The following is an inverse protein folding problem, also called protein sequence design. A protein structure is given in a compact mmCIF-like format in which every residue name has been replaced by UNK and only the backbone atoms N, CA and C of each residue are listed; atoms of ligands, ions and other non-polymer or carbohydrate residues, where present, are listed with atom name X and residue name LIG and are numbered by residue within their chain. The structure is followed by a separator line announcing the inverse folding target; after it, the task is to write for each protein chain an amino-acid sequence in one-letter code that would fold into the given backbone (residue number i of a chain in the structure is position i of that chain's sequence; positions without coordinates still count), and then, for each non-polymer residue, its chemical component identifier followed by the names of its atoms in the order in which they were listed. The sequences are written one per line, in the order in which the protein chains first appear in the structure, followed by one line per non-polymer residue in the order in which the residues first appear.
data_IF_129617639696
#
_entry.id   IF_129617639696
#
_cell.length_a   1.000
_cell.length_b   1.000
_cell.length_c   1.000
_cell.angle_alpha   90.00
_cell.angle_beta   90.00
_cell.angle_gamma   90.00
#
_symmetry.space_group_name_H-M   'P 1'
#
loop_
_entity.id
_entity.type
_entity.pdbx_description
1 polymer ?
#
# COMPACT_ATOMS: atom_id res chain seq x y z
N UNK A 1 14.84 -3.64 0.67
CA UNK A 1 15.21 -2.00 1.37
C UNK A 1 16.28 -1.61 1.38
N UNK A 2 17.03 -2.44 1.95
CA UNK A 2 18.15 -1.99 3.01
C UNK A 2 19.11 -1.83 1.76
N UNK A 3 19.17 -2.82 0.87
CA UNK A 3 20.22 -2.98 -0.48
C UNK A 3 19.93 -1.31 -1.43
N UNK A 4 18.89 -1.20 -1.38
CA UNK A 4 18.33 0.04 -2.09
C UNK A 4 18.96 1.16 -1.29
N UNK A 5 18.81 1.45 -0.27
CA UNK A 5 19.61 2.23 0.51
C UNK A 5 20.94 2.76 0.47
N UNK A 6 21.18 1.76 0.74
CA UNK A 6 22.91 1.17 0.31
C UNK A 6 23.09 0.96 -0.98
N UNK A 7 22.69 1.06 -1.98
CA UNK A 7 23.29 1.71 -3.38
C UNK A 7 23.01 3.07 -3.67
N UNK A 8 22.11 3.89 -2.56
CA UNK A 8 21.98 5.00 -3.37
C UNK A 8 22.86 6.14 -2.92
N UNK A 9 23.69 5.54 -1.17
CA UNK A 9 23.99 6.10 -0.82
C UNK A 9 25.93 5.65 -1.53
N UNK A 10 26.61 4.55 -1.76
CA UNK A 10 27.17 4.46 -1.97
C UNK A 10 27.72 5.10 -3.71
N UNK A 11 26.57 5.13 -3.93
CA UNK A 11 26.55 5.79 -6.11
C UNK A 11 26.96 7.62 -5.68
N UNK A 12 25.86 7.97 -4.53
CA UNK A 12 26.22 9.54 -3.50
C UNK A 12 27.53 10.08 -3.36
N UNK A 13 28.42 8.60 -2.30
CA UNK A 13 29.39 9.25 -1.73
C UNK A 13 30.65 8.78 -3.33
N UNK A 14 30.24 7.98 -4.32
CA UNK A 14 31.51 7.75 -5.27
C UNK A 14 31.28 8.50 -6.56
N UNK A 15 30.38 9.13 -6.87
CA UNK A 15 29.85 9.99 -7.97
C UNK A 15 29.93 9.48 -9.14
N UNK A 16 29.63 8.10 -9.36
CA UNK A 16 30.34 7.05 -10.46
C UNK A 16 29.42 5.70 -10.52
N UNK A 17 29.02 5.01 -11.32
CA UNK A 17 28.85 3.92 -11.42
C UNK A 17 29.47 2.34 -10.61
N UNK A 18 28.70 1.75 -9.49
CA UNK A 18 29.19 1.35 -8.24
C UNK A 18 30.31 0.13 -9.15
N UNK A 19 31.44 -0.38 -8.77
CA UNK A 19 32.43 -1.18 -9.06
C UNK A 19 31.49 -2.43 -8.17
N UNK A 20 32.66 -3.60 -8.64
CA UNK A 20 31.96 -5.00 -8.74
C UNK A 20 32.42 -5.12 -7.12
N UNK A 21 32.95 -4.49 -5.93
CA UNK A 21 33.19 -4.60 -4.56
C UNK A 21 32.24 -4.17 -4.30
N UNK A 22 31.78 -2.76 -4.98
CA UNK A 22 30.86 -1.89 -3.84
C UNK A 22 29.69 -2.59 -3.89
N UNK A 23 29.22 -3.35 -5.38
CA UNK A 23 27.72 -4.15 -5.47
C UNK A 23 27.62 -5.33 -4.94
N UNK A 24 29.24 -5.81 -4.26
CA UNK A 24 29.06 -6.82 -3.23
C UNK A 24 28.82 -6.32 -1.75
N UNK A 25 29.13 -5.52 -1.91
CA UNK A 25 29.20 -4.96 -0.16
C UNK A 25 27.60 -4.50 -0.08
N UNK A 26 27.30 -3.81 -1.03
CA UNK A 26 25.74 -3.32 -1.12
C UNK A 26 24.41 -4.42 -1.07
N UNK A 27 24.97 -5.75 -1.56
CA UNK A 27 23.93 -7.31 -1.35
C UNK A 27 24.53 -7.52 -0.21
N UNK A 28 25.30 -7.66 0.16
CA UNK A 28 25.82 -8.02 1.37
C UNK A 28 25.33 -7.22 2.76
N UNK A 29 25.70 -5.99 2.64
CA UNK A 29 24.99 -5.15 3.47
C UNK A 29 23.27 -5.28 3.52
N UNK A 30 22.44 -6.33 2.36
CA UNK A 30 21.00 -6.39 2.35
C UNK A 30 20.85 -7.94 3.17
N UNK A 31 21.42 -9.03 2.61
CA UNK A 31 21.62 -10.09 3.09
C UNK A 31 21.67 -10.07 4.80
N UNK A 32 22.47 -9.25 5.85
CA UNK A 32 22.85 -8.92 6.81
C UNK A 32 21.56 -8.59 7.38
N UNK A 33 21.31 -7.05 7.14
CA UNK A 33 20.32 -6.77 7.66
C UNK A 33 18.63 -7.38 7.50
N UNK A 34 18.92 -8.18 6.30
CA UNK A 34 17.16 -8.99 6.71
C UNK A 34 17.51 -10.33 7.16
N UNK A 35 18.71 -11.04 7.25
CA UNK A 35 19.09 -12.05 8.72
C UNK A 35 18.67 -11.45 9.73
N UNK A 36 19.34 -10.30 10.21
CA UNK A 36 19.58 -9.52 11.56
C UNK A 36 18.11 -9.52 12.39
N UNK A 37 17.02 -8.92 11.02
CA UNK A 37 15.55 -8.98 11.17
C UNK A 37 15.12 -9.89 11.39
N UNK A 38 15.12 -10.77 10.55
CA UNK A 38 14.77 -12.29 10.66
C UNK A 38 14.86 -13.56 12.33
N UNK A 39 16.22 -13.01 12.65
CA UNK A 39 16.41 -13.48 13.97
C UNK A 39 16.56 -12.76 14.73
N UNK A 40 15.83 -11.52 14.73
CA UNK A 40 15.80 -10.58 16.24
C UNK A 40 14.80 -11.51 17.07
N UNK A 41 15.05 -11.19 18.15
CA UNK A 41 13.85 -12.40 19.35
C UNK A 41 12.73 -11.82 18.96
N UNK A 42 12.12 -10.09 18.70
CA UNK A 42 10.83 -9.46 18.44
C UNK A 42 10.13 -9.41 17.84
N UNK A 43 10.75 -10.08 15.76
CA UNK A 43 10.39 -10.80 14.74
C UNK A 43 10.27 -12.08 15.31
N UNK A 44 10.77 -13.09 15.42
CA UNK A 44 10.67 -14.60 16.21
C UNK A 44 9.63 -14.74 16.56
N UNK A 45 9.66 -14.04 17.82
CA UNK A 45 8.19 -14.43 18.88
C UNK A 45 6.83 -13.77 18.23
N UNK A 46 6.88 -12.84 17.52
CA UNK A 46 5.80 -12.20 16.45
C UNK A 46 5.57 -13.34 15.51
N UNK A 47 6.56 -14.40 14.66
CA UNK A 47 6.24 -15.21 13.78
C UNK A 47 5.97 -16.44 14.72
N UNK A 48 6.25 -16.82 16.29
CA UNK A 48 6.06 -18.37 16.64
C UNK A 48 4.60 -17.87 17.36
N UNK A 49 3.85 -17.07 17.83
CA UNK A 49 3.12 -16.51 18.28
C UNK A 49 1.67 -17.16 17.84
N UNK A 50 1.69 -17.05 16.53
CA UNK A 50 0.55 -17.25 15.64
C UNK A 50 -0.70 -16.19 15.85
N UNK A 51 0.26 -15.13 15.98
CA UNK A 51 -0.80 -14.06 15.57
C UNK A 51 -0.21 -13.36 14.49
N UNK A 52 -1.59 -12.33 14.26
CA UNK A 52 -0.99 -11.62 12.69
C UNK A 52 0.00 -11.02 12.22
N UNK A 53 0.70 -10.59 13.26
CA UNK A 53 1.98 -9.52 13.76
C UNK A 53 2.82 -9.50 12.48
N UNK A 54 3.10 -10.92 12.16
CA UNK A 54 4.43 -11.41 11.44
C UNK A 54 4.05 -11.48 9.84
N UNK A 55 2.47 -11.57 9.64
CA UNK A 55 2.47 -11.08 8.03
C UNK A 55 2.05 -9.95 8.03
N UNK A 56 1.61 -8.99 8.86
CA UNK A 56 1.57 -7.63 8.91
C UNK A 56 2.74 -6.94 8.03
N UNK A 57 3.77 -7.59 8.74
CA UNK A 57 5.29 -6.86 8.43
C UNK A 57 5.45 -7.33 7.47
N UNK A 58 5.39 -8.86 6.69
CA UNK A 58 5.50 -8.95 5.57
C UNK A 58 5.03 -8.08 4.37
N UNK A 59 3.33 -8.32 4.49
CA UNK A 59 2.83 -6.75 3.86
C UNK A 59 3.30 -5.74 3.90
N UNK A 60 3.82 -5.27 4.69
CA UNK A 60 4.60 -3.66 5.23
C UNK A 60 5.56 -3.57 4.24
N UNK A 61 6.89 -5.07 4.36
CA UNK A 61 7.92 -5.02 3.84
C UNK A 61 7.52 -4.73 2.35
N UNK A 62 6.70 -6.12 1.67
CA UNK A 62 6.53 -5.73 0.12
C UNK A 62 5.82 -4.90 -0.09
N UNK A 63 4.84 -4.19 -0.07
CA UNK A 63 4.57 -2.82 -0.29
C UNK A 63 5.44 -2.04 -0.38
N UNK A 64 6.46 -1.60 0.43
CA UNK A 64 7.81 -0.88 0.65
C UNK A 64 8.98 -1.37 -0.49
N UNK A 65 8.61 -2.38 -0.77
CA UNK A 65 9.59 -2.60 -1.31
C UNK A 65 9.09 -2.12 -3.01
N UNK A 66 7.58 -2.71 -3.23
CA UNK A 66 6.82 -2.40 -4.53
C UNK A 66 6.75 -0.76 -4.72
N UNK A 67 6.74 -0.12 -3.99
CA UNK A 67 7.14 1.42 -4.28
C UNK A 67 8.50 1.99 -4.71
N UNK A 68 9.29 1.11 -3.64
CA UNK A 68 10.54 1.61 -4.51
C UNK A 68 11.06 0.93 -5.73
N UNK A 69 10.13 -0.42 -6.28
CA UNK A 69 10.11 -0.81 -7.49
C UNK A 69 9.24 0.74 -8.43
N UNK A 70 8.57 0.94 -8.60
CA UNK A 70 8.05 1.87 -8.99
C UNK A 70 8.74 3.35 -8.59
N UNK A 71 9.31 3.55 -8.06
CA UNK A 71 10.48 4.92 -7.94
C UNK A 71 11.28 4.75 -9.65
N UNK A 72 11.85 3.57 -9.16
CA UNK A 72 12.73 3.07 -10.28
C UNK A 72 12.11 2.84 -11.32
N UNK A 73 11.16 2.92 -11.66
CA UNK A 73 10.40 2.66 -12.88
C UNK A 73 9.21 3.70 -13.67
N UNK A 74 9.37 4.38 -12.65
CA UNK A 74 8.42 5.27 -12.96
C UNK A 74 8.11 6.49 -14.03
N UNK A 75 9.09 6.49 -14.94
CA UNK A 75 9.60 7.23 -16.62
C UNK A 75 9.36 5.94 -17.12
N UNK A 76 8.94 4.63 -16.72
CA UNK A 76 8.83 3.75 -17.87
C UNK A 76 6.95 3.54 -18.21
N UNK A 77 6.83 3.45 -19.50
CA UNK A 77 5.49 2.99 -19.86
C UNK A 77 4.95 1.66 -19.24
N UNK A 78 3.76 1.94 -18.03
CA UNK A 78 2.87 0.65 -16.97
C UNK A 78 3.96 0.72 -16.18
N UNK A 79 4.68 2.07 -15.59
CA UNK A 79 4.92 2.11 -14.38
C UNK A 79 3.65 2.15 -12.97
N UNK A 80 2.58 2.62 -13.10
CA UNK A 80 1.54 2.38 -12.56
C UNK A 80 0.61 1.12 -11.81
N UNK A 81 1.06 -0.05 -13.07
CA UNK A 81 1.01 -1.06 -12.53
C UNK A 81 1.10 -1.68 -10.92
N UNK A 82 2.44 -1.38 -10.64
CA UNK A 82 3.21 -1.00 -9.28
C UNK A 82 2.29 -0.53 -8.64
N UNK A 83 1.94 0.54 -8.43
CA UNK A 83 1.43 1.12 -7.76
C UNK A 83 -0.63 0.77 -7.28
N UNK A 84 -1.06 -0.32 -8.67
CA UNK A 84 -2.19 -0.67 -8.74
C UNK A 84 -2.22 -1.94 -7.84
N UNK A 85 -0.45 -2.56 -7.86
CA UNK A 85 -0.34 -3.59 -7.13
C UNK A 85 -0.24 -3.04 -5.36
N UNK A 86 0.29 -2.28 -5.17
CA UNK A 86 0.43 -1.47 -3.86
C UNK A 86 -0.83 -1.07 -2.90
N UNK A 87 -1.70 -1.07 -3.58
CA UNK A 87 -3.37 -0.69 -3.01
C UNK A 87 -3.89 -2.03 -2.66
N UNK A 88 -3.74 -2.82 -4.27
CA UNK A 88 -4.13 -4.37 -4.04
C UNK A 88 -3.42 -5.11 -3.05
N UNK A 89 -2.44 -4.89 -2.73
CA UNK A 89 -1.70 -6.01 -1.05
C UNK A 89 -2.54 -5.29 -0.36
N UNK A 90 -1.94 -4.12 -0.30
CA UNK A 90 -3.21 -3.08 0.96
C UNK A 90 -4.25 -3.54 1.68
N UNK A 91 -5.36 -3.63 0.54
CA UNK A 91 -6.37 -4.01 0.70
C UNK A 91 -6.52 -5.28 0.95
N UNK A 92 -5.37 -6.76 1.08
CA UNK A 92 -5.24 -8.36 1.25
C UNK A 92 -5.53 -7.88 2.76
N UNK A 93 -4.54 -6.97 2.97
CA UNK A 93 -3.33 -6.51 4.27
C UNK A 93 -4.43 -6.33 5.26
N UNK A 94 -5.62 -5.45 5.06
CA UNK A 94 -6.35 -5.14 5.66
C UNK A 94 -7.12 -6.48 6.48
N UNK A 95 -7.49 -7.31 5.93
CA UNK A 95 -8.24 -8.40 6.15
C UNK A 95 -6.88 -8.91 7.18
N UNK A 96 -6.32 -8.91 7.33
CA UNK A 96 -5.27 -9.55 8.47
C UNK A 96 -4.99 -8.80 9.28
N UNK A 97 -4.72 -7.47 9.36
CA UNK A 97 -4.47 -6.24 10.26
C UNK A 97 -4.27 -4.87 9.60
N UNK A 98 -4.87 -3.71 10.55
CA UNK A 98 -5.03 -2.60 10.09
C UNK A 98 -3.67 -2.08 9.75
N UNK A 99 -2.65 -2.64 11.01
CA UNK A 99 -1.25 -1.22 10.64
C UNK A 99 -0.64 -1.14 8.91
N UNK A 100 -0.97 -1.93 8.15
CA UNK A 100 -0.11 -1.46 7.05
C UNK A 100 -0.53 -0.41 6.12
N UNK A 101 -2.05 0.11 7.02
CA UNK A 101 -2.57 1.34 6.56
C UNK A 101 -1.73 2.62 6.60
N UNK A 102 -0.89 2.81 7.34
CA UNK A 102 0.25 3.62 8.26
C UNK A 102 1.07 3.59 7.36
N UNK A 103 1.42 2.89 6.58
CA UNK A 103 2.64 3.02 5.12
C UNK A 103 1.85 3.87 4.27
N UNK A 104 0.44 4.21 4.14
CA UNK A 104 0.22 5.33 3.01
C UNK A 104 0.72 6.79 3.05
N UNK A 105 1.13 7.55 4.18
CA UNK A 105 1.98 8.87 4.35
C UNK A 105 3.19 8.53 3.61
N UNK A 106 4.19 7.50 4.18
CA UNK A 106 5.36 7.10 3.58
C UNK A 106 5.07 7.44 1.81
N UNK A 107 4.19 5.87 1.67
CA UNK A 107 4.49 6.14 0.11
C UNK A 107 3.67 7.36 -0.79
N UNK A 108 2.70 8.62 -0.24
CA UNK A 108 2.53 9.59 -0.77
C UNK A 108 3.95 10.34 -0.62
N UNK A 109 4.78 10.28 0.48
CA UNK A 109 6.03 11.03 0.27
C UNK A 109 6.91 10.81 -1.16
N UNK A 110 7.08 9.33 -1.09
CA UNK A 110 7.77 8.73 -1.74
C UNK A 110 7.25 9.09 -3.64
N UNK A 111 5.86 9.16 -3.48
CA UNK A 111 5.66 9.56 -4.72
C UNK A 111 5.62 11.18 -5.12
N UNK A 112 5.44 12.07 -4.15
CA UNK A 112 5.78 13.75 -4.09
C UNK A 112 7.00 13.75 -4.76
N UNK A 113 8.24 13.12 -3.45
CA UNK A 113 9.48 13.60 -4.30
C UNK A 113 10.34 12.46 -5.19
N UNK A 114 9.41 11.90 -5.54
CA UNK A 114 9.92 11.60 -7.66
C UNK A 114 9.13 12.28 -8.53
N UNK A 115 8.07 13.06 -8.31
CA UNK A 115 7.14 13.77 -9.18
C UNK A 115 7.23 14.63 -8.98
N UNK A 116 7.82 15.73 -8.14
CA UNK A 116 7.88 17.10 -7.53
C UNK A 116 9.34 17.62 -7.38
N UNK A 117 9.40 19.32 -7.62
CA UNK A 117 10.94 19.78 -6.97
C UNK A 117 11.00 19.37 -5.41
N UNK A 118 12.08 19.01 -4.79
CA UNK A 118 11.91 18.58 -3.94
C UNK A 118 12.01 19.75 -3.06
N UNK A 119 11.06 19.84 -1.44
CA UNK A 119 11.32 21.07 -0.90
C UNK A 119 10.56 20.73 0.61
N UNK A 120 10.81 20.90 1.93
CA UNK A 120 10.64 20.94 3.05
C UNK A 120 8.98 21.03 3.32
N UNK A 121 8.53 22.46 2.55
CA UNK A 121 6.82 22.75 2.89
C UNK A 121 6.67 21.23 2.39
N UNK A 122 6.89 21.08 0.80
CA UNK A 122 5.74 20.68 -0.29
C UNK A 122 6.15 19.39 0.71
N UNK A 123 6.98 18.47 0.90
CA UNK A 123 7.23 17.25 1.98
C UNK A 123 6.41 17.41 3.28
N UNK A 124 6.44 18.33 4.09
CA UNK A 124 5.19 18.57 4.90
C UNK A 124 3.60 18.13 4.33
N UNK A 125 3.26 19.37 3.39
CA UNK A 125 2.26 18.97 3.02
C UNK A 125 1.51 17.13 2.19
N UNK A 126 2.72 16.55 1.22
CA UNK A 126 2.61 15.29 1.61
C UNK A 126 2.26 14.31 2.24
N UNK A 127 2.87 14.04 3.76
CA UNK A 127 2.88 14.04 4.21
C UNK A 127 1.46 14.27 5.33
N UNK A 128 1.17 15.27 5.76
CA UNK A 128 -0.32 15.73 5.78
C UNK A 128 -1.42 15.10 5.01
N UNK A 129 -1.41 15.25 3.47
CA UNK A 129 -2.33 14.33 2.51
C UNK A 129 -2.51 13.04 2.95
N UNK A 130 -0.93 12.21 3.17
CA UNK A 130 -1.05 10.87 2.81
C UNK A 130 -2.11 10.69 4.83
N UNK A 131 -1.63 11.24 5.84
CA UNK A 131 -2.69 11.11 6.90
C UNK A 131 -3.96 11.17 6.49
N UNK A 132 -4.32 12.36 5.80
CA UNK A 132 -5.54 12.58 5.75
C UNK A 132 -6.19 11.27 4.89
N UNK A 133 -5.42 10.80 3.68
CA UNK A 133 -6.05 9.72 2.91
C UNK A 133 -6.32 8.28 4.16
N UNK A 134 -4.99 7.76 5.10
CA UNK A 134 -5.32 7.30 5.85
C UNK A 134 -6.79 7.20 6.75
N UNK A 135 -6.98 8.48 7.30
CA UNK A 135 -7.92 8.67 8.02
C UNK A 135 -9.25 8.14 6.87
N UNK A 136 -9.27 8.78 5.90
CA UNK A 136 -10.36 8.77 4.98
C UNK A 136 -10.88 7.30 4.50
N UNK A 137 -9.47 6.10 4.48
CA UNK A 137 -9.97 4.95 4.28
C UNK A 137 -9.84 4.34 5.61
N UNK A 138 -9.87 4.70 6.44
CA UNK A 138 -10.17 3.95 8.14
C UNK A 138 -11.27 4.28 8.50
N UNK A 139 -11.63 5.40 8.27
CA UNK A 139 -13.22 5.75 8.85
C UNK A 139 -14.53 5.07 7.84
N UNK A 140 -14.27 5.93 6.58
CA UNK A 140 -15.07 5.82 5.49
C UNK A 140 -15.36 4.57 4.50
N UNK A 141 -14.00 3.89 4.47
CA UNK A 141 -13.85 2.73 3.44
C UNK A 141 -13.93 0.68 4.63
N UNK A 142 -13.68 1.63 5.60
CA UNK A 142 -13.82 0.38 6.68
C UNK A 142 -14.82 0.49 7.57
N UNK A 143 -15.20 1.69 8.21
CA UNK A 143 -16.14 1.50 9.50
C UNK A 143 -17.47 1.72 9.00
N UNK A 144 -17.54 2.99 7.52
CA UNK A 144 -18.96 2.99 7.24
C UNK A 144 -19.58 2.38 6.07
N UNK A 145 -18.22 1.43 5.47
CA UNK A 145 -18.86 0.38 4.54
C UNK A 145 -19.72 -0.94 4.82
N UNK A 146 -18.81 -1.39 6.26
CA UNK A 146 -20.18 -2.14 6.94
C UNK A 146 -21.16 -1.53 7.73
N UNK A 147 -21.24 -0.45 7.99
CA UNK A 147 -22.60 0.20 8.69
C UNK A 147 -23.63 0.22 7.85
N UNK A 148 -23.11 0.49 6.23
CA UNK A 148 -23.81 1.03 5.26
C UNK A 148 -24.95 -0.34 4.60
N UNK A 149 -23.83 -1.33 5.13
CA UNK A 149 -24.06 -2.72 4.56
C UNK A 149 -25.02 -3.35 5.57
N UNK A 150 -24.70 -2.82 6.88
CA UNK A 150 -26.29 -3.53 7.65
C UNK A 150 -27.11 -2.85 8.16
N UNK A 151 -27.39 -1.37 7.56
CA UNK A 151 -28.53 -0.65 7.83
C UNK A 151 -28.96 -0.88 6.25
N UNK A 152 -28.33 -1.39 5.01
CA UNK A 152 -29.41 -2.22 4.02
C UNK A 152 -29.94 -3.23 4.14
N UNK A 153 -29.23 -3.92 4.92
CA UNK A 153 -30.22 -5.57 5.69
C UNK A 153 -30.58 -4.81 6.46
N UNK A 154 -30.88 -4.84 7.37
CA UNK A 154 -32.10 -4.39 8.40
C UNK A 154 -32.80 -3.43 7.81
N UNK A 155 -32.82 -2.57 6.89
CA UNK A 155 -33.93 -2.03 5.54
C UNK A 155 -34.76 -2.96 5.04
N UNK A 156 -33.90 -3.80 4.09
CA UNK A 156 -34.38 -4.92 3.80
C UNK A 156 -35.41 -5.96 4.39
N UNK A 157 -34.57 -6.48 5.43
CA UNK A 157 -35.46 -7.57 6.44
C UNK A 157 -36.51 -6.62 7.43
N UNK A 158 -36.41 -5.29 7.89
CA UNK A 158 -37.86 -4.93 8.39
C UNK A 158 -38.82 -4.48 7.76
N UNK A 159 -38.44 -3.55 6.55
CA UNK A 159 -39.46 -2.58 5.48
C UNK A 159 -39.93 -3.40 4.64
N UNK A 160 -39.48 -4.49 4.39
CA UNK A 160 -39.36 -5.03 2.77
C UNK A 160 -39.86 -6.96 3.31
N UNK A 161 -39.55 -7.28 4.87
CA UNK A 161 -40.07 -8.20 5.10
C UNK A 161 -39.16 -9.39 4.10
N UNK A 162 -37.67 -9.31 3.49
CA UNK A 162 -36.54 -9.99 2.67
C UNK A 162 -35.89 -11.00 3.88
N UNK A 163 -35.34 -12.11 3.00
CA UNK A 163 -34.89 -12.90 3.97
C UNK A 163 -32.87 -11.90 4.50
N UNK A 164 -32.94 -12.15 5.64
CA UNK A 164 -31.76 -11.75 5.90
C UNK A 164 -30.45 -12.07 5.05
N UNK A 165 -29.56 -11.33 4.96
CA UNK A 165 -28.48 -10.77 4.38
C UNK A 165 -28.86 -10.10 2.81
N UNK A 166 -30.14 -10.21 2.69
CA UNK A 166 -30.70 -9.62 1.10
C UNK A 166 -30.12 -8.13 1.04
N UNK A 167 -30.34 -7.35 1.55
CA UNK A 167 -29.46 -6.23 1.68
C UNK A 167 -28.71 -6.05 1.87
N UNK A 168 -27.70 -6.51 2.66
CA UNK A 168 -26.00 -6.76 3.02
C UNK A 168 -25.79 -7.34 1.26
N UNK A 169 -25.89 -8.32 0.51
CA UNK A 169 -25.77 -8.44 -0.88
C UNK A 169 -25.85 -7.49 -1.80
N UNK A 170 -26.83 -7.36 -1.34
CA UNK A 170 -27.89 -6.17 -2.77
C UNK A 170 -26.78 -4.97 -2.70
N UNK A 171 -26.19 -4.41 -1.30
CA UNK A 171 -25.39 -3.46 -0.89
C UNK A 171 -24.15 -3.61 -1.32
N UNK A 172 -23.62 -4.67 -1.41
CA UNK A 172 -21.90 -5.00 -2.04
C UNK A 172 -22.19 -5.16 -3.61
N UNK A 173 -23.25 -5.54 -4.55
CA UNK A 173 -23.57 -5.59 -5.77
C UNK A 173 -23.49 -4.57 -6.38
N UNK A 174 -24.15 -3.16 -5.66
CA UNK A 174 -24.29 -1.65 -6.24
C UNK A 174 -23.02 -1.30 -6.16
N UNK A 175 -22.17 -1.43 -4.55
CA UNK A 175 -20.48 -1.62 -5.13
C UNK A 175 -19.82 -1.61 -6.29
N UNK A 176 -20.20 -3.48 -6.54
CA UNK A 176 -19.51 -4.06 -7.81
C UNK A 176 -19.80 -3.01 -8.96
N UNK A 177 -21.04 -3.01 -8.96
CA UNK A 177 -21.90 -1.93 -10.45
C UNK A 177 -20.87 -0.84 -10.34
N UNK A 178 -21.40 0.34 -9.82
CA UNK A 178 -20.76 1.32 -9.57
C UNK A 178 -19.09 1.29 -9.77
N UNK A 179 -17.93 0.29 -9.40
CA UNK A 179 -16.86 -0.07 -9.64
C UNK A 179 -16.58 0.07 -11.23
N UNK A 180 -17.72 -1.30 -11.63
CA UNK A 180 -17.67 -1.59 -12.98
C UNK A 180 -18.24 -0.29 -14.23
N UNK A 181 -18.81 -0.04 -13.87
CA UNK A 181 -19.10 1.85 -14.21
C UNK A 181 -18.20 2.61 -14.10
N UNK A 182 -17.86 3.22 -12.99
CA UNK A 182 -16.56 4.05 -13.13
C UNK A 182 -15.12 3.56 -14.01
N UNK A 183 -15.09 2.16 -13.56
CA UNK A 183 -13.64 1.61 -15.04
C UNK A 183 -14.17 2.00 -16.69
N UNK A 184 -15.00 1.51 -16.60
CA UNK A 184 -16.06 1.58 -17.75
C UNK A 184 -16.03 3.38 -18.65
N UNK A 185 -15.79 4.12 -17.45
CA UNK A 185 -15.90 5.37 -17.81
C UNK A 185 -14.56 6.01 -17.99
N UNK A 186 -13.95 5.40 -17.15
CA UNK A 186 -12.33 5.68 -17.13
C UNK A 186 -12.22 5.51 -18.35
N UNK A 187 -12.20 4.07 -18.81
CA UNK A 187 -11.54 3.67 -20.24
C UNK A 187 -11.89 4.09 -21.70
N UNK A 188 -13.30 4.88 -21.41
CA UNK A 188 -14.08 5.19 -22.47
C UNK A 188 -13.45 6.62 -22.59
N UNK A 189 -13.35 7.57 -21.47
CA UNK A 189 -12.00 8.41 -21.61
C UNK A 189 -10.94 8.69 -21.68
N UNK A 190 -9.90 7.91 -22.00
CA UNK A 190 -9.08 7.34 -22.42
C UNK A 190 -7.37 7.92 -20.72
N UNK A 191 -8.47 7.75 -19.91
CA UNK A 191 -7.46 7.45 -18.87
C UNK A 191 -7.05 6.32 -18.38
N UNK A 192 -6.64 5.83 -19.14
CA UNK A 192 -5.29 4.24 -18.80
C UNK A 192 -4.46 4.75 -18.12
N UNK A 193 -4.41 4.04 -16.92
CA UNK A 193 -2.61 3.83 -16.63
C UNK A 193 -2.30 3.02 -17.18
N UNK A 194 -1.93 3.02 -18.16
CA UNK A 194 -0.65 3.27 -18.94
C UNK A 194 1.45 2.88 -18.72
#
# INVERSE_FOLDING_TARGET
TITHFSKRMVEKASGADLTQNQILLVMGAGVVGALAYTFSDSFWYSAVEGEVYALSSFFTALVFWAILKWEHKADQPGADKWIIFIFYMMGISIGVHLLNILTIPAIVMVYYFRNYKASWKGGLVAFFIGVVITGFIQVFLIQYTIKWAGAFDVTFVNSFGLPFFSGFITFFVLVAVLIALGIRYANKKGYYFM
#
